data_IF_678739327422
#
_entry.id   IF_678739327422
#
_cell.length_a   1.000
_cell.length_b   1.000
_cell.length_c   1.000
_cell.angle_alpha   90.00
_cell.angle_beta   90.00
_cell.angle_gamma   90.00
#
_symmetry.space_group_name_H-M   'P 1'
#
loop_
_entity.id
_entity.type
_entity.pdbx_description
1 polymer ?
#
# COMPACT_ATOMS: atom_id res chain seq x y z
N UNK A 1 -49.91 58.29 12.56
CA UNK A 1 -49.40 56.99 12.94
C UNK A 1 -48.23 56.51 11.25
N UNK A 2 -48.39 57.32 10.28
CA UNK A 2 -47.39 57.61 9.28
C UNK A 2 -46.33 57.35 10.24
N UNK A 3 -45.91 58.68 10.31
CA UNK A 3 -44.57 59.45 10.62
C UNK A 3 -43.67 58.28 12.00
N UNK A 4 -44.99 57.90 12.74
CA UNK A 4 -44.28 57.33 14.51
C UNK A 4 -43.78 55.95 13.63
N UNK A 5 -44.21 55.10 12.98
CA UNK A 5 -43.50 54.29 12.51
C UNK A 5 -42.34 54.43 11.72
N UNK A 6 -42.41 55.24 10.63
CA UNK A 6 -41.41 55.48 10.20
C UNK A 6 -40.25 56.25 11.28
N UNK A 7 -40.23 56.66 12.29
CA UNK A 7 -39.28 57.27 13.12
C UNK A 7 -39.01 55.70 13.85
N UNK A 8 -39.39 54.52 14.66
CA UNK A 8 -39.03 53.29 14.80
C UNK A 8 -38.81 52.52 13.88
N UNK A 9 -39.02 52.52 12.67
CA UNK A 9 -37.50 52.02 11.35
C UNK A 9 -36.49 52.49 11.28
N UNK A 10 -36.19 53.74 11.47
CA UNK A 10 -34.96 54.65 11.50
C UNK A 10 -34.08 54.33 12.55
N UNK A 11 -34.93 54.41 14.40
CA UNK A 11 -34.59 54.00 15.24
C UNK A 11 -33.67 52.28 15.14
N UNK A 12 -34.46 51.29 14.75
CA UNK A 12 -34.54 50.10 14.31
C UNK A 12 -32.94 49.79 13.68
N UNK A 13 -32.97 50.82 12.36
CA UNK A 13 -32.34 50.23 11.27
C UNK A 13 -30.58 50.50 11.50
N UNK A 14 -30.53 52.28 12.68
CA UNK A 14 -29.69 52.63 13.50
C UNK A 14 -28.56 51.32 14.33
N UNK A 15 -29.18 50.75 14.99
CA UNK A 15 -29.63 50.12 15.94
C UNK A 15 -28.87 48.40 15.39
N UNK A 16 -29.35 48.00 14.15
CA UNK A 16 -29.02 46.79 13.55
C UNK A 16 -27.83 47.29 12.85
N UNK A 17 -27.53 48.61 12.39
CA UNK A 17 -26.19 48.67 11.61
C UNK A 17 -25.31 48.81 12.62
N UNK A 18 -25.28 49.68 14.21
CA UNK A 18 -24.53 49.12 14.88
C UNK A 18 -24.04 47.85 15.38
N UNK A 19 -25.11 47.20 15.59
CA UNK A 19 -24.84 45.52 16.11
C UNK A 19 -24.13 44.89 15.12
N UNK A 20 -24.39 45.14 13.94
CA UNK A 20 -23.97 44.59 12.79
C UNK A 20 -22.17 45.13 12.54
N UNK A 21 -22.27 46.24 12.71
CA UNK A 21 -21.07 46.55 12.70
C UNK A 21 -19.96 45.69 13.83
N UNK A 22 -20.36 46.00 15.06
CA UNK A 22 -19.92 45.11 15.90
C UNK A 22 -19.44 43.29 15.69
N UNK A 23 -20.26 43.01 15.25
CA UNK A 23 -20.46 41.63 14.86
C UNK A 23 -19.48 41.60 13.94
N UNK A 24 -19.32 42.05 13.13
CA UNK A 24 -18.52 42.12 11.67
C UNK A 24 -17.58 42.32 12.18
N UNK A 25 -16.94 43.25 12.43
CA UNK A 25 -15.49 43.69 13.12
C UNK A 25 -14.29 42.32 13.44
N UNK A 26 -15.22 41.27 14.46
CA UNK A 26 -14.77 40.47 15.08
C UNK A 26 -14.63 39.52 14.14
N UNK A 27 -15.40 39.03 13.21
CA UNK A 27 -15.27 37.71 12.42
C UNK A 27 -14.38 38.01 11.32
N UNK A 28 -14.25 39.08 11.16
CA UNK A 28 -13.73 39.08 9.36
C UNK A 28 -12.28 39.66 9.60
N UNK A 29 -11.53 39.90 10.62
CA UNK A 29 -10.88 40.47 10.92
C UNK A 29 -9.51 40.03 10.03
N UNK A 30 -8.76 40.13 9.00
CA UNK A 30 -7.89 39.39 8.26
C UNK A 30 -6.69 38.87 9.54
N UNK A 31 -6.40 39.66 10.25
CA UNK A 31 -5.25 38.88 11.86
C UNK A 31 -5.85 37.65 12.45
N UNK A 32 -7.35 37.64 12.16
CA UNK A 32 -7.58 35.65 12.51
C UNK A 32 -7.28 35.03 11.57
N UNK A 33 -8.07 35.40 10.47
CA UNK A 33 -7.49 34.51 9.63
C UNK A 33 -6.07 34.04 8.71
N UNK A 34 -4.92 35.22 9.44
CA UNK A 34 -3.81 34.49 8.95
C UNK A 34 -3.25 33.79 10.08
N UNK A 35 -3.66 34.21 11.71
CA UNK A 35 -3.39 33.24 12.80
C UNK A 35 -4.12 31.67 12.76
N UNK A 36 -4.89 31.76 12.02
CA UNK A 36 -5.47 30.27 11.39
C UNK A 36 -4.96 29.84 10.45
N UNK A 37 -4.54 29.99 9.71
CA UNK A 37 -4.02 29.92 8.69
C UNK A 37 -2.19 29.34 9.46
N UNK A 38 -1.90 30.12 9.88
CA UNK A 38 -0.42 29.73 10.55
C UNK A 38 -0.87 28.71 11.55
N UNK A 39 -1.49 28.76 11.96
CA UNK A 39 -1.55 27.31 13.34
C UNK A 39 -1.78 26.13 12.20
N UNK A 40 -3.04 26.42 11.49
CA UNK A 40 -2.93 24.99 10.54
C UNK A 40 -2.28 24.51 9.88
N UNK A 41 -0.82 25.24 9.33
CA UNK A 41 0.37 25.55 8.81
C UNK A 41 1.27 24.68 9.73
N UNK A 42 1.17 25.07 10.83
CA UNK A 42 1.83 24.16 12.32
C UNK A 42 1.39 23.09 12.28
N UNK A 43 0.39 22.75 12.76
CA UNK A 43 -0.30 21.49 12.67
C UNK A 43 -0.04 20.39 11.82
N UNK A 44 0.25 21.27 10.31
CA UNK A 44 0.36 20.26 8.99
C UNK A 44 1.95 19.84 9.03
N UNK A 45 2.77 20.77 9.34
CA UNK A 45 4.30 20.52 9.46
C UNK A 45 4.16 19.47 10.91
N UNK A 46 3.62 19.85 11.43
CA UNK A 46 3.83 18.74 13.60
C UNK A 46 3.49 17.06 12.35
N UNK A 47 2.55 17.29 11.74
CA UNK A 47 1.81 16.38 11.43
C UNK A 47 2.78 15.58 10.21
N UNK A 48 3.12 15.87 9.61
CA UNK A 48 4.04 15.55 8.41
C UNK A 48 5.01 15.05 9.27
N UNK A 49 5.81 15.83 9.92
CA UNK A 49 7.01 15.45 10.82
C UNK A 49 6.78 14.28 11.52
N UNK A 50 5.81 13.64 11.96
CA UNK A 50 5.15 12.74 13.05
C UNK A 50 5.19 11.59 11.78
N UNK A 51 3.81 11.46 10.97
CA UNK A 51 3.60 10.93 10.00
C UNK A 51 5.19 9.91 9.26
N UNK A 52 5.81 10.70 8.77
CA UNK A 52 7.24 10.94 8.44
C UNK A 52 8.25 9.78 9.48
N UNK A 53 8.16 9.92 10.89
CA UNK A 53 8.97 9.64 12.12
C UNK A 53 8.51 7.92 11.98
N UNK A 54 7.11 8.07 12.08
CA UNK A 54 6.06 6.69 12.14
C UNK A 54 6.93 5.75 10.74
N UNK A 55 6.51 6.55 9.37
CA UNK A 55 7.30 5.47 8.34
C UNK A 55 8.64 5.17 8.19
N UNK A 56 9.58 6.37 8.96
CA UNK A 56 10.99 5.64 9.03
C UNK A 56 10.94 4.17 9.65
N UNK A 57 10.32 4.50 10.74
CA UNK A 57 10.25 3.13 11.40
C UNK A 57 9.43 2.17 11.39
N UNK A 58 8.56 2.04 10.50
CA UNK A 58 7.95 0.82 9.86
C UNK A 58 9.19 0.45 8.68
N UNK A 59 10.25 1.63 8.08
CA UNK A 59 10.57 0.74 6.52
C UNK A 59 12.18 0.35 7.32
N UNK A 60 12.24 0.31 9.04
CA UNK A 60 13.59 0.29 9.23
C UNK A 60 12.89 -1.49 9.72
N UNK A 61 12.02 -1.86 10.38
CA UNK A 61 11.35 -2.57 10.94
C UNK A 61 10.82 -3.91 9.77
N UNK A 62 10.68 -3.52 8.41
CA UNK A 62 10.49 -3.68 7.41
C UNK A 62 12.08 -4.56 7.34
N UNK A 63 12.82 -3.66 6.79
CA UNK A 63 14.65 -3.90 6.63
C UNK A 63 14.90 -4.95 7.51
N UNK A 64 14.50 -4.61 8.68
CA UNK A 64 14.99 -5.52 9.64
C UNK A 64 14.65 -7.01 9.04
N UNK A 65 12.95 -7.37 8.82
CA UNK A 65 12.50 -8.45 8.53
C UNK A 65 13.10 -9.20 7.48
N UNK A 66 12.84 -8.30 6.27
CA UNK A 66 13.78 -8.51 5.04
C UNK A 66 14.89 -9.24 5.19
N UNK A 67 15.91 -8.88 5.71
CA UNK A 67 17.29 -9.00 6.04
C UNK A 67 16.61 -10.45 7.30
N UNK A 68 16.20 -10.85 7.81
CA UNK A 68 16.25 -12.17 8.75
C UNK A 68 15.33 -13.25 7.73
N UNK A 69 14.65 -12.69 6.82
CA UNK A 69 14.40 -13.50 5.47
C UNK A 69 15.01 -14.13 4.45
N UNK A 70 16.24 -13.45 4.32
CA UNK A 70 17.14 -13.27 3.78
C UNK A 70 18.40 -14.67 4.20
N UNK A 71 18.54 -14.53 5.35
CA UNK A 71 19.58 -15.11 6.16
C UNK A 71 18.73 -16.67 6.17
N UNK A 72 17.42 -16.22 6.79
CA UNK A 72 16.50 -17.91 6.49
C UNK A 72 16.81 -18.31 4.99
N UNK A 73 16.69 -17.77 4.18
CA UNK A 73 16.82 -18.21 2.76
C UNK A 73 18.35 -18.40 2.36
N UNK A 74 19.32 -17.93 2.93
CA UNK A 74 20.71 -18.44 2.83
C UNK A 74 20.98 -19.70 3.53
N UNK A 75 20.32 -20.24 4.58
CA UNK A 75 20.77 -21.04 5.27
C UNK A 75 19.52 -22.50 5.14
N UNK A 76 18.70 -22.46 3.80
CA UNK A 76 17.49 -23.30 3.42
C UNK A 76 18.33 -23.42 1.87
N UNK A 77 18.97 -22.40 1.53
CA UNK A 77 20.09 -23.09 0.34
C UNK A 77 21.10 -23.81 0.52
N UNK A 78 21.67 -23.15 1.64
CA UNK A 78 22.38 -24.22 2.33
C UNK A 78 22.56 -25.70 2.23
N UNK A 79 21.61 -25.71 3.01
CA UNK A 79 21.03 -27.35 3.41
C UNK A 79 20.36 -27.60 2.04
N UNK A 80 19.89 -26.97 1.22
CA UNK A 80 19.45 -27.58 0.07
C UNK A 80 20.86 -28.16 -0.75
N UNK A 81 21.93 -27.32 -1.09
CA UNK A 81 23.06 -27.66 -1.92
C UNK A 81 23.79 -28.76 -0.89
N UNK A 82 23.71 -29.34 0.19
CA UNK A 82 24.20 -29.89 0.80
C UNK A 82 23.71 -31.21 0.59
N UNK A 83 22.01 -31.24 0.64
CA UNK A 83 21.22 -32.49 -0.11
C UNK A 83 21.85 -32.73 -1.53
N UNK A 84 21.52 -32.09 -2.00
CA UNK A 84 21.80 -32.23 -3.84
C UNK A 84 23.53 -32.91 -3.58
N UNK A 85 24.58 -32.51 -3.16
CA UNK A 85 25.55 -33.18 -3.20
C UNK A 85 25.57 -34.71 -2.51
N UNK A 86 25.18 -34.86 -0.97
CA UNK A 86 24.49 -36.21 -0.98
C UNK A 86 23.86 -36.65 -1.59
N UNK A 87 22.86 -36.37 -2.74
CA UNK A 87 22.10 -37.02 -4.04
C UNK A 87 23.06 -37.54 -4.70
N UNK A 88 23.84 -36.06 -5.14
CA UNK A 88 24.60 -36.70 -6.54
C UNK A 88 25.44 -37.59 -5.85
N UNK A 89 26.25 -37.63 -5.03
CA UNK A 89 27.62 -38.92 -4.77
C UNK A 89 26.48 -39.72 -4.82
N UNK A 90 25.58 -40.34 -3.81
CA UNK A 90 24.31 -41.69 -4.00
C UNK A 90 24.54 -41.97 -5.30
N UNK A 91 23.92 -40.61 -6.11
CA UNK A 91 23.57 -41.19 -8.07
C UNK A 91 24.84 -42.06 -8.52
N UNK A 92 26.32 -41.56 -8.33
CA UNK A 92 27.58 -41.65 -8.76
C UNK A 92 27.72 -43.19 -8.25
N UNK A 93 27.30 -43.71 -6.93
CA UNK A 93 28.00 -45.09 -6.53
C UNK A 93 26.72 -45.80 -7.47
N UNK A 94 25.45 -45.69 -7.71
CA UNK A 94 24.80 -46.14 -8.04
C UNK A 94 25.00 -46.39 -9.62
N UNK A 95 25.25 -45.52 -10.37
CA UNK A 95 25.89 -45.51 -11.72
C UNK A 95 27.58 -46.70 -11.59
N UNK A 96 28.06 -46.66 -10.51
CA UNK A 96 29.49 -47.63 -10.73
C UNK A 96 28.83 -48.79 -10.24
N UNK A 97 28.28 -49.01 -9.19
CA UNK A 97 27.73 -50.64 -9.21
C UNK A 97 26.88 -51.28 -10.51
N UNK A 98 25.93 -50.18 -10.96
CA UNK A 98 25.94 -50.35 -12.25
C UNK A 98 26.45 -51.06 -13.52
N UNK A 99 27.84 -50.17 -13.27
CA UNK A 99 28.82 -50.41 -14.52
C UNK A 99 29.61 -51.66 -13.90
N UNK A 100 29.79 -51.75 -12.36
CA UNK A 100 30.58 -52.91 -12.32
C UNK A 100 29.51 -54.31 -12.38
N UNK A 101 28.26 -54.18 -12.35
CA UNK A 101 27.49 -55.37 -12.73
C UNK A 101 27.47 -55.70 -13.93
N UNK A 102 27.42 -54.32 -15.24
CA UNK A 102 27.37 -54.51 -16.80
C UNK A 102 28.05 -55.36 -17.31
N UNK A 103 29.64 -54.56 -15.94
CA UNK A 103 31.02 -55.04 -16.76
C UNK A 103 31.57 -56.92 -15.97
N UNK A 104 30.18 -57.15 -14.59
CA UNK A 104 30.45 -58.56 -14.33
C UNK A 104 29.54 -59.38 -15.24
N UNK A 105 28.65 -58.57 -15.79
CA UNK A 105 27.28 -59.12 -16.61
C UNK A 105 27.75 -59.89 -18.18
N UNK A 106 28.75 -59.10 -18.47
CA UNK A 106 29.64 -59.56 -19.87
C UNK A 106 30.28 -60.68 -19.86
N UNK A 107 30.21 -61.78 -19.38
CA UNK A 107 30.39 -63.07 -19.71
C UNK A 107 29.00 -64.15 -19.81
N UNK A 108 28.03 -63.66 -20.58
CA UNK A 108 27.17 -64.71 -21.04
C UNK A 108 25.82 -64.48 -20.35
N UNK A 109 24.94 -63.68 -21.01
CA UNK A 109 23.91 -64.46 -21.49
C UNK A 109 22.75 -63.81 -22.52
N UNK A 110 22.04 -64.20 -23.26
CA UNK A 110 21.28 -63.78 -24.76
C UNK A 110 20.74 -62.94 -24.65
N UNK A 111 20.50 -62.45 -25.81
CA UNK A 111 19.64 -61.71 -26.95
C UNK A 111 18.08 -61.91 -26.59
N UNK A 112 17.05 -61.02 -26.67
CA UNK A 112 15.92 -61.20 -26.51
C UNK A 112 15.08 -60.97 -25.51
N UNK A 113 13.63 -60.47 -25.28
CA UNK A 113 12.70 -60.14 -24.27
C UNK A 113 13.47 -58.91 -23.53
N UNK A 114 12.75 -57.50 -22.93
CA UNK A 114 11.68 -57.08 -23.27
C UNK A 114 11.07 -55.94 -24.50
N UNK A 115 10.52 -56.08 -25.31
CA UNK A 115 10.17 -55.03 -26.23
C UNK A 115 9.10 -53.97 -25.39
N UNK A 116 8.93 -52.94 -25.48
CA UNK A 116 7.56 -52.09 -24.75
C UNK A 116 8.45 -51.01 -23.49
N UNK A 117 8.81 -49.52 -24.49
CA UNK A 117 8.28 -48.98 -24.05
C UNK A 117 8.62 -47.29 -24.71
N UNK A 118 8.43 -46.96 -25.30
CA UNK A 118 7.99 -45.74 -27.03
C UNK A 118 8.66 -44.57 -25.90
N UNK A 119 9.85 -43.94 -26.30
CA UNK A 119 10.12 -42.45 -26.34
C UNK A 119 9.09 -41.86 -27.17
N UNK A 120 8.94 -40.52 -27.21
CA UNK A 120 9.78 -39.40 -27.27
C UNK A 120 10.53 -38.27 -26.60
N UNK A 121 11.90 -38.02 -26.29
CA UNK A 121 11.82 -37.01 -26.90
C UNK A 121 11.90 -35.53 -27.34
N UNK A 122 11.85 -34.52 -26.64
CA UNK A 122 13.02 -33.65 -27.32
C UNK A 122 12.83 -32.31 -26.36
N UNK A 123 14.10 -31.93 -25.67
CA UNK A 123 15.23 -30.90 -25.96
C UNK A 123 14.68 -29.55 -25.00
N UNK A 124 16.06 -29.12 -24.69
CA UNK A 124 16.99 -28.73 -24.72
C UNK A 124 17.68 -27.65 -23.79
N UNK A 125 18.53 -28.19 -22.98
CA UNK A 125 19.50 -27.05 -22.56
C UNK A 125 19.95 -26.58 -21.51
N UNK A 126 20.33 -26.24 -20.73
CA UNK A 126 22.10 -26.79 -20.33
C UNK A 126 22.55 -25.11 -20.48
N UNK A 127 22.75 -25.61 -19.04
CA UNK A 127 23.78 -24.54 -17.94
C UNK A 127 24.67 -22.88 -18.63
N UNK A 128 24.41 -22.59 -17.13
CA UNK A 128 25.91 -21.48 -16.55
C UNK A 128 27.17 -21.27 -17.37
N UNK A 129 27.72 -20.24 -16.99
CA UNK A 129 27.97 -19.77 -15.87
C UNK A 129 29.50 -18.11 -15.98
N UNK A 130 29.68 -18.00 -14.69
CA UNK A 130 30.87 -17.18 -14.94
C UNK A 130 30.30 -15.44 -14.99
N UNK A 131 31.10 -14.93 -13.77
CA UNK A 131 31.49 -13.40 -13.75
C UNK A 131 32.41 -12.12 -13.15
N UNK A 132 32.28 -11.17 -12.90
CA UNK A 132 32.60 -10.09 -12.29
C UNK A 132 34.13 -10.03 -12.76
N UNK A 133 34.91 -8.88 -12.56
CA UNK A 133 34.46 -7.58 -11.90
C UNK A 133 35.23 -6.51 -12.69
N UNK A 134 34.64 -5.19 -13.14
CA UNK A 134 35.28 -3.41 -13.44
C UNK A 134 34.83 -2.55 -12.43
N UNK A 135 35.64 -1.84 -11.73
CA UNK A 135 35.28 -0.18 -11.17
C UNK A 135 36.20 0.52 -12.13
N UNK A 136 35.62 1.36 -12.42
CA UNK A 136 36.72 2.98 -12.64
C UNK A 136 35.89 3.82 -13.38
N UNK A 137 35.04 5.16 -12.65
CA UNK A 137 35.17 6.45 -13.05
C UNK A 137 34.27 7.34 -14.22
N UNK A 138 33.67 8.28 -13.59
CA UNK A 138 33.12 9.33 -13.46
C UNK A 138 33.04 10.33 -14.88
N UNK A 139 32.42 10.00 -15.68
CA UNK A 139 32.42 11.38 -16.88
C UNK A 139 30.46 11.92 -16.29
N UNK A 140 30.45 13.00 -16.09
CA UNK A 140 29.65 13.98 -16.17
C UNK A 140 28.59 13.85 -17.62
N UNK A 141 27.24 13.54 -18.01
CA UNK A 141 26.30 14.01 -18.36
C UNK A 141 25.00 13.78 -18.07
N UNK A 142 24.52 15.01 -17.97
CA UNK A 142 23.14 15.36 -17.37
C UNK A 142 22.27 14.53 -19.01
N UNK A 143 21.47 14.05 -19.10
CA UNK A 143 20.80 13.64 -20.10
C UNK A 143 19.20 13.81 -19.32
N UNK A 144 18.65 14.72 -19.57
CA UNK A 144 17.15 14.66 -18.96
C UNK A 144 16.27 13.63 -20.11
N UNK A 145 16.38 12.10 -19.61
CA UNK A 145 15.96 11.65 -20.05
C UNK A 145 14.25 11.96 -20.18
N UNK A 146 13.15 12.12 -20.79
CA UNK A 146 11.79 12.20 -20.60
C UNK A 146 11.07 10.92 -20.57
N UNK A 147 11.09 10.64 -19.58
CA UNK A 147 10.87 9.47 -19.17
C UNK A 147 9.18 10.14 -17.95
N UNK A 148 8.07 9.39 -18.72
CA UNK A 148 6.79 10.09 -18.03
C UNK A 148 6.64 9.45 -16.27
N UNK A 149 6.59 10.85 -15.66
CA UNK A 149 6.85 11.43 -14.31
C UNK A 149 6.02 9.82 -13.56
N UNK A 150 6.38 8.99 -13.20
CA UNK A 150 5.82 7.93 -12.81
C UNK A 150 5.14 8.11 -11.21
N UNK A 151 3.82 8.56 -11.20
CA UNK A 151 2.85 9.06 -10.06
C UNK A 151 2.42 7.40 -9.33
N UNK A 152 3.75 7.09 -8.28
CA UNK A 152 3.29 6.10 -7.50
C UNK A 152 1.85 6.56 -6.68
N UNK A 153 0.82 6.61 -7.14
CA UNK A 153 -0.53 6.55 -6.65
C UNK A 153 -0.60 5.23 -5.36
N UNK A 154 -0.36 5.44 -4.05
CA UNK A 154 -0.49 4.18 -3.60
C UNK A 154 -2.23 3.34 -4.60
N UNK A 155 -2.10 2.38 -5.03
CA UNK A 155 -3.62 2.12 -4.92
C UNK A 155 -4.33 1.54 -3.72
N UNK A 156 -5.38 2.19 -3.34
CA UNK A 156 -5.94 2.38 -2.53
C UNK A 156 -6.46 0.71 -2.27
N UNK A 157 -5.75 -0.42 -1.73
CA UNK A 157 -6.37 -1.51 -1.60
C UNK A 157 -7.51 -1.29 -1.26
N UNK A 158 -8.51 -2.06 -2.13
CA UNK A 158 -10.32 -2.30 -1.74
C UNK A 158 -10.45 -3.71 -1.01
N UNK A 159 -10.91 -3.45 -0.16
CA UNK A 159 -10.54 -4.47 1.03
C UNK A 159 -10.95 -5.70 0.51
N UNK A 160 -9.92 -7.14 0.62
CA UNK A 160 -10.02 -7.93 -0.66
C UNK A 160 -11.63 -8.42 0.52
N UNK A 161 -12.83 -8.80 0.07
CA UNK A 161 -13.89 -9.19 0.47
C UNK A 161 -13.52 -10.73 0.99
N UNK A 162 -14.14 -10.94 2.19
CA UNK A 162 -13.47 -12.17 2.87
C UNK A 162 -13.86 -12.40 4.44
N UNK A 163 -15.28 -12.35 4.62
CA UNK A 163 -15.94 -13.21 5.57
C UNK A 163 -15.72 -12.26 6.96
N UNK A 164 -16.50 -10.79 6.87
CA UNK A 164 -16.92 -10.21 8.18
C UNK A 164 -18.01 -9.74 8.22
N UNK A 165 -19.39 -9.87 8.57
CA UNK A 165 -20.41 -9.38 7.74
C UNK A 165 -19.92 -7.90 8.03
N UNK A 166 -20.32 -7.26 6.84
CA UNK A 166 -20.32 -5.67 5.89
C UNK A 166 -21.13 -4.76 7.36
N UNK A 167 -20.31 -4.08 8.65
CA UNK A 167 -20.62 -3.27 9.79
C UNK A 167 -20.84 -2.18 8.73
N UNK A 168 -19.52 -1.66 7.65
CA UNK A 168 -19.48 -0.87 7.16
C UNK A 168 -20.91 -0.52 6.15
N UNK A 169 -20.88 -1.31 5.52
CA UNK A 169 -22.30 -1.12 4.66
C UNK A 169 -23.35 -1.17 5.57
N UNK A 170 -23.81 -1.80 6.35
CA UNK A 170 -24.78 -1.28 7.36
C UNK A 170 -24.69 0.03 8.16
N UNK A 171 -23.52 0.59 8.48
CA UNK A 171 -23.42 2.03 8.71
C UNK A 171 -23.40 3.12 7.70
N UNK A 172 -22.70 2.64 6.50
CA UNK A 172 -23.28 3.67 5.11
C UNK A 172 -25.06 4.13 4.89
N UNK A 173 -25.54 2.75 5.59
CA UNK A 173 -27.46 2.75 4.93
C UNK A 173 -27.62 3.56 6.55
N UNK A 174 -27.56 3.42 7.30
CA UNK A 174 -27.75 3.90 8.52
C UNK A 174 -28.08 5.81 8.24
N UNK A 175 -26.54 6.18 7.65
CA UNK A 175 -26.14 6.81 7.38
C UNK A 175 -26.89 7.85 6.50
N UNK A 176 -26.93 7.52 5.63
CA UNK A 176 -28.46 7.66 4.05
C UNK A 176 -29.80 7.57 4.96
N UNK A 177 -30.33 6.93 5.40
CA UNK A 177 -31.29 6.98 6.50
C UNK A 177 -31.22 8.16 7.38
N UNK A 178 -30.64 8.56 8.06
CA UNK A 178 -30.36 9.49 9.30
C UNK A 178 -30.03 11.17 7.98
N UNK A 179 -29.49 11.09 7.41
CA UNK A 179 -29.75 12.27 6.38
C UNK A 179 -30.69 12.10 5.62
N UNK A 180 -31.63 11.49 5.51
CA UNK A 180 -33.02 11.50 4.80
C UNK A 180 -34.07 12.21 5.63
N UNK A 181 -33.85 11.44 6.66
CA UNK A 181 -34.59 12.49 8.29
C UNK A 181 -34.27 13.36 8.61
N UNK A 182 -33.83 14.25 7.38
CA UNK A 182 -33.03 15.96 7.52
C UNK A 182 -32.10 16.31 9.06
N UNK A 183 -32.00 15.10 9.61
CA UNK A 183 -30.50 15.03 10.70
C UNK A 183 -29.45 16.14 10.03
N UNK A 184 -28.97 16.83 10.42
CA UNK A 184 -27.44 17.45 10.11
C UNK A 184 -26.35 16.63 10.33
N UNK A 185 -25.30 16.71 9.64
CA UNK A 185 -24.34 16.33 9.31
C UNK A 185 -23.33 16.08 10.63
N UNK A 186 -23.92 16.75 11.58
CA UNK A 186 -22.75 16.91 12.80
C UNK A 186 -23.79 16.04 13.88
N UNK A 187 -24.75 16.32 13.92
CA UNK A 187 -25.55 15.54 14.93
C UNK A 187 -25.39 13.67 14.37
N UNK A 188 -25.33 13.33 12.68
CA UNK A 188 -25.06 11.99 12.51
C UNK A 188 -23.44 11.95 12.94
N UNK A 189 -22.34 12.38 12.86
CA UNK A 189 -21.07 12.73 13.47
C UNK A 189 -21.24 11.84 14.63
N UNK A 190 -22.09 12.09 15.76
CA UNK A 190 -22.18 11.91 17.15
C UNK A 190 -22.41 10.65 17.48
N UNK A 191 -23.62 10.00 16.18
CA UNK A 191 -24.16 8.93 16.34
C UNK A 191 -22.84 7.94 16.07
N UNK A 192 -22.51 8.06 14.91
CA UNK A 192 -21.49 7.07 14.18
C UNK A 192 -20.62 7.36 14.05
N UNK A 193 -19.39 6.48 14.12
CA UNK A 193 -18.02 6.68 14.47
C UNK A 193 -17.38 7.06 12.90
N UNK A 194 -17.24 7.97 12.78
CA UNK A 194 -16.96 8.25 11.05
C UNK A 194 -17.08 9.63 10.85
N UNK A 195 -15.92 10.45 10.27
CA UNK A 195 -15.77 11.90 10.46
C UNK A 195 -16.73 12.41 9.82
N UNK A 196 -16.92 13.76 10.00
CA UNK A 196 -17.83 14.72 9.00
C UNK A 196 -17.69 14.78 7.60
N UNK A 197 -16.53 14.95 7.39
CA UNK A 197 -16.04 14.69 5.84
C UNK A 197 -16.46 13.44 4.90
N UNK A 198 -16.25 12.20 5.55
CA UNK A 198 -16.48 10.83 5.16
C UNK A 198 -18.26 10.60 5.18
N UNK A 199 -19.09 11.22 6.24
CA UNK A 199 -20.22 11.17 6.03
C UNK A 199 -21.16 12.29 4.53
N UNK A 200 -20.27 13.23 4.76
CA UNK A 200 -20.88 14.18 3.62
C UNK A 200 -20.50 13.88 2.20
N UNK A 201 -19.18 12.97 1.68
CA UNK A 201 -19.08 11.99 0.58
C UNK A 201 -19.94 10.82 0.81
N UNK A 202 -20.59 10.40 1.85
CA UNK A 202 -21.67 9.24 1.42
C UNK A 202 -23.07 9.77 1.39
N UNK A 203 -23.54 10.57 1.81
CA UNK A 203 -24.82 11.24 1.36
C UNK A 203 -24.47 12.17 0.17
N UNK A 204 -23.49 13.07 -0.61
CA UNK A 204 -23.54 13.36 -1.79
C UNK A 204 -23.02 12.22 -2.86
N UNK A 205 -22.93 11.06 -2.80
CA UNK A 205 -22.55 9.77 -3.65
C UNK A 205 -23.98 9.11 -4.05
N UNK A 206 -25.11 9.19 -2.83
CA UNK A 206 -25.88 8.71 -2.60
C UNK A 206 -27.53 9.59 -2.76
N UNK A 207 -27.23 10.63 -2.90
CA UNK A 207 -28.33 11.99 -3.34
C UNK A 207 -28.39 11.93 -5.06
#
# INVERSE_FOLDING_TARGET
MINIIAIVLLVLNIFLILFFYFKFKNQFSDRASINNIKNETQKLVAQIAFQTDQSVTIMEDKIREVNSLILELDKRILLAGKEEEKRSAAERVYQSLAETVKADSFSGFDKNVIAKAERPITSNGGIRENGHPKQVTKKENIYIEDEPIKIYTKQILAPKSGIVPDRTASMKEQIIEMAKKGLSIELIAEKVPLPTGEIELIISMNT
#
